data_IF_663759344824
#
_entry.id   IF_663759344824
#
_cell.length_a   1.000
_cell.length_b   1.000
_cell.length_c   1.000
_cell.angle_alpha   90.00
_cell.angle_beta   90.00
_cell.angle_gamma   90.00
#
_symmetry.space_group_name_H-M   'P 1'
#
loop_
_entity.id
_entity.type
_entity.pdbx_description
1 polymer ?
#
# COMPACT_ATOMS: atom_id res chain seq x y z
N UNK A 1 38.30 -31.16 -18.57
CA UNK A 1 38.34 -31.93 -17.48
C UNK A 1 37.65 -31.03 -16.18
N UNK A 2 36.48 -31.67 -15.85
CA UNK A 2 36.26 -32.67 -15.52
C UNK A 2 34.25 -32.90 -15.65
N UNK A 3 33.18 -33.23 -16.33
CA UNK A 3 32.44 -34.16 -15.53
C UNK A 3 31.10 -32.69 -15.14
N UNK A 4 30.42 -32.04 -16.21
CA UNK A 4 29.28 -31.49 -15.20
C UNK A 4 28.07 -32.15 -15.29
N UNK A 5 28.35 -33.37 -15.98
CA UNK A 5 27.19 -34.38 -16.32
C UNK A 5 27.30 -36.01 -16.01
N UNK A 6 27.13 -36.40 -14.63
CA UNK A 6 26.83 -37.54 -14.52
C UNK A 6 26.53 -37.92 -13.25
N UNK A 7 24.86 -37.90 -12.71
CA UNK A 7 24.43 -38.46 -12.09
C UNK A 7 23.09 -38.32 -12.35
N UNK A 8 22.58 -38.99 -13.10
CA UNK A 8 21.03 -39.05 -12.79
C UNK A 8 20.93 -40.29 -11.26
N UNK A 9 20.46 -39.64 -10.38
CA UNK A 9 20.25 -39.88 -9.24
C UNK A 9 18.52 -39.61 -9.18
N UNK A 10 17.62 -40.10 -8.57
CA UNK A 10 16.43 -39.98 -7.59
C UNK A 10 16.57 -39.18 -6.84
N UNK A 11 16.31 -37.90 -6.48
CA UNK A 11 16.47 -37.33 -4.89
C UNK A 11 17.36 -36.55 -4.27
N UNK A 12 18.50 -36.08 -5.67
CA UNK A 12 19.36 -35.64 -4.58
C UNK A 12 19.17 -34.34 -3.85
N UNK A 13 19.14 -34.32 -2.88
CA UNK A 13 18.58 -33.64 -2.02
C UNK A 13 19.82 -32.63 -1.49
N UNK A 14 21.47 -33.18 -1.85
CA UNK A 14 22.27 -32.77 -1.44
C UNK A 14 22.95 -31.29 -2.04
N UNK A 15 22.71 -30.00 -1.78
CA UNK A 15 23.72 -28.98 -2.79
C UNK A 15 24.82 -28.92 -2.20
N UNK A 16 25.50 -27.78 -2.52
CA UNK A 16 26.82 -27.08 -2.18
C UNK A 16 26.79 -25.63 -2.04
N UNK A 17 27.09 -25.00 -1.75
CA UNK A 17 27.61 -23.25 -0.75
C UNK A 17 28.36 -23.06 -0.59
N UNK A 18 28.82 -22.79 -1.68
CA UNK A 18 30.56 -22.25 -1.68
C UNK A 18 31.58 -23.69 -1.32
N UNK A 19 31.92 -23.95 -0.52
CA UNK A 19 32.38 -25.09 0.27
C UNK A 19 32.07 -26.06 1.00
N UNK A 20 30.79 -25.80 1.55
CA UNK A 20 30.23 -26.79 2.52
C UNK A 20 28.87 -27.35 1.42
N UNK A 21 28.47 -28.44 2.07
CA UNK A 21 26.75 -29.48 1.37
C UNK A 21 26.32 -29.23 2.75
N UNK A 22 24.94 -28.68 1.47
CA UNK A 22 23.78 -28.28 2.80
C UNK A 22 22.86 -29.41 1.97
N UNK A 23 21.73 -29.50 3.24
CA UNK A 23 20.25 -30.26 2.30
C UNK A 23 19.70 -29.76 1.76
N UNK A 24 18.80 -29.10 0.59
CA UNK A 24 18.19 -27.81 0.01
C UNK A 24 16.63 -28.19 0.29
N UNK A 25 16.21 -29.26 1.37
CA UNK A 25 15.00 -29.47 1.46
C UNK A 25 14.89 -28.61 2.75
N UNK A 26 16.16 -28.58 3.84
CA UNK A 26 15.71 -28.28 5.32
C UNK A 26 16.46 -26.58 5.40
N UNK A 27 17.37 -26.59 4.32
CA UNK A 27 18.69 -25.42 4.42
C UNK A 27 18.51 -24.39 3.26
N UNK A 28 18.99 -23.64 3.26
CA UNK A 28 19.77 -22.64 2.25
C UNK A 28 20.90 -21.83 1.67
N UNK A 29 21.32 -21.32 1.34
CA UNK A 29 22.98 -20.77 0.86
C UNK A 29 22.35 -19.34 0.88
N UNK A 30 23.32 -18.31 1.44
CA UNK A 30 23.00 -17.10 1.75
C UNK A 30 24.23 -16.51 1.47
N UNK A 31 24.68 -15.87 0.39
CA UNK A 31 26.32 -15.09 0.21
C UNK A 31 27.16 -16.04 0.80
N UNK A 32 27.01 -17.88 0.46
CA UNK A 32 27.93 -18.50 1.32
C UNK A 32 28.07 -19.61 2.39
N UNK A 33 27.02 -18.83 3.38
CA UNK A 33 26.43 -19.22 4.77
C UNK A 33 25.27 -20.49 4.41
N UNK A 34 25.37 -21.20 5.30
CA UNK A 34 24.49 -22.05 4.99
C UNK A 34 23.76 -21.74 6.32
N UNK A 35 22.31 -22.00 5.51
CA UNK A 35 20.91 -21.18 6.70
C UNK A 35 19.91 -22.73 7.28
N UNK A 36 19.45 -22.28 7.97
CA UNK A 36 18.14 -23.01 8.09
C UNK A 36 16.76 -22.40 7.85
N UNK A 37 15.98 -22.83 6.90
CA UNK A 37 15.10 -22.20 6.25
C UNK A 37 14.02 -22.17 7.35
N UNK A 38 13.86 -23.04 8.16
CA UNK A 38 12.75 -23.27 9.51
C UNK A 38 12.78 -21.55 10.44
N UNK A 39 14.42 -21.39 10.02
CA UNK A 39 14.80 -20.26 11.20
C UNK A 39 15.21 -18.88 10.52
N UNK A 40 15.46 -19.01 9.11
CA UNK A 40 16.19 -17.61 8.71
C UNK A 40 15.85 -17.87 7.37
N UNK A 41 15.63 -16.48 6.71
CA UNK A 41 15.78 -15.98 5.63
C UNK A 41 16.82 -15.54 4.43
N UNK A 42 17.06 -15.60 3.42
CA UNK A 42 18.20 -14.69 2.83
C UNK A 42 17.70 -13.71 2.40
N UNK A 43 18.12 -12.44 2.20
CA UNK A 43 17.34 -11.05 1.60
C UNK A 43 18.39 -10.34 1.13
N UNK A 44 18.61 -10.01 -0.08
CA UNK A 44 19.62 -9.00 -0.70
C UNK A 44 21.31 -9.65 -0.37
N UNK A 45 21.38 -10.95 -0.16
CA UNK A 45 22.68 -11.72 0.25
C UNK A 45 22.67 -11.37 1.88
N UNK A 46 21.83 -10.59 2.56
CA UNK A 46 21.56 -10.46 3.98
C UNK A 46 20.90 -12.15 4.63
N UNK A 47 21.38 -12.43 5.97
CA UNK A 47 20.40 -13.49 6.34
C UNK A 47 19.56 -12.66 7.25
N UNK A 48 18.44 -13.20 7.47
CA UNK A 48 17.24 -12.51 8.42
C UNK A 48 16.56 -13.46 9.27
N UNK A 49 16.12 -13.38 10.21
CA UNK A 49 15.03 -14.41 11.08
C UNK A 49 13.42 -14.35 11.06
N UNK A 50 13.19 -15.20 9.90
CA UNK A 50 12.06 -15.27 9.54
C UNK A 50 10.95 -14.91 11.22
N UNK A 51 11.23 -15.19 12.03
CA UNK A 51 10.29 -15.15 13.22
C UNK A 51 9.57 -13.39 13.47
N UNK A 52 10.77 -12.75 12.65
CA UNK A 52 10.51 -11.49 13.75
C UNK A 52 10.78 -10.12 12.73
N UNK A 53 11.60 -10.77 11.14
CA UNK A 53 11.88 -10.05 10.16
C UNK A 53 11.05 -10.24 8.69
N UNK A 54 11.01 -9.67 8.26
CA UNK A 54 10.69 -9.99 6.71
C UNK A 54 11.46 -9.34 5.43
N UNK A 55 11.21 -9.84 4.26
CA UNK A 55 11.69 -9.35 3.08
C UNK A 55 11.57 -8.76 2.31
N UNK A 56 11.53 -6.96 2.06
CA UNK A 56 10.60 -6.29 1.21
C UNK A 56 11.32 -6.53 -0.35
N UNK A 57 10.87 -7.54 -1.32
CA UNK A 57 11.26 -7.08 -2.31
C UNK A 57 12.56 -7.84 -3.22
N UNK A 58 12.96 -8.52 -1.84
CA UNK A 58 14.46 -8.74 -1.73
C UNK A 58 15.31 -7.78 -2.02
N UNK A 59 15.34 -6.61 -1.50
CA UNK A 59 16.02 -5.43 -1.18
C UNK A 59 16.32 -5.49 0.17
N UNK A 60 14.95 -4.67 0.90
CA UNK A 60 15.05 -4.89 1.87
C UNK A 60 14.73 -5.33 3.45
N UNK A 61 15.68 -5.71 4.49
CA UNK A 61 15.14 -6.40 5.60
C UNK A 61 14.04 -5.24 6.70
N UNK A 62 13.06 -5.95 6.77
CA UNK A 62 12.10 -4.95 8.10
C UNK A 62 11.66 -5.91 9.04
N UNK A 63 11.54 -5.18 10.08
CA UNK A 63 10.74 -5.55 11.70
C UNK A 63 9.29 -6.06 11.40
N UNK A 64 8.64 -6.88 11.36
CA UNK A 64 7.36 -7.46 10.96
C UNK A 64 6.63 -6.68 11.90
N UNK A 65 7.01 -6.37 13.69
CA UNK A 65 6.05 -6.51 14.66
C UNK A 65 6.03 -4.78 13.93
N UNK A 66 6.40 -3.43 13.52
CA UNK A 66 6.88 -2.33 13.62
C UNK A 66 6.69 -1.74 12.27
N UNK A 67 6.70 -2.80 11.17
CA UNK A 67 7.31 -2.72 9.81
C UNK A 67 6.36 -2.85 8.77
N UNK A 68 6.03 -2.67 7.73
CA UNK A 68 5.23 -3.05 7.03
C UNK A 68 5.90 -2.97 5.52
N UNK A 69 5.89 -3.52 4.25
CA UNK A 69 6.16 -3.56 2.96
C UNK A 69 5.13 -2.60 2.37
N UNK A 70 5.31 -2.33 1.10
CA UNK A 70 4.32 -1.65 0.30
C UNK A 70 4.75 -1.22 -0.99
N UNK A 71 4.38 -2.14 -1.83
CA UNK A 71 5.65 -1.79 -2.82
C UNK A 71 6.78 -2.26 -2.79
N UNK A 72 7.96 -1.57 -2.94
CA UNK A 72 8.94 -1.26 -3.10
C UNK A 72 10.01 -0.62 -1.71
N UNK A 73 9.10 0.14 -0.84
CA UNK A 73 8.92 0.54 0.17
C UNK A 73 8.97 0.02 2.03
N UNK A 74 9.87 -0.14 2.58
CA UNK A 74 9.39 -0.35 4.13
C UNK A 74 9.01 0.75 4.84
N UNK A 75 7.94 0.39 5.10
CA UNK A 75 6.96 2.06 5.99
C UNK A 75 6.98 1.17 7.43
N UNK A 76 6.71 2.28 8.65
CA UNK A 76 6.68 1.98 10.00
C UNK A 76 5.15 2.06 9.82
N UNK A 77 4.52 0.91 10.65
CA UNK A 77 2.88 0.71 11.16
C UNK A 77 2.74 1.36 11.86
N UNK A 78 3.25 2.13 12.80
CA UNK A 78 2.30 3.05 13.73
C UNK A 78 3.95 4.06 13.80
N UNK A 79 3.42 5.69 13.72
CA UNK A 79 4.20 7.03 14.47
C UNK A 79 3.52 7.56 15.26
N UNK A 80 4.02 7.65 16.63
CA UNK A 80 3.13 8.14 17.50
C UNK A 80 1.83 7.69 17.28
N UNK A 81 0.45 8.90 17.72
CA UNK A 81 -0.67 7.85 17.49
C UNK A 81 -1.50 7.73 16.12
N UNK A 82 -0.48 7.61 15.45
CA UNK A 82 -0.93 8.02 13.60
C UNK A 82 -0.73 6.25 13.19
N UNK A 83 -1.56 5.47 12.48
CA UNK A 83 -1.22 4.38 11.89
C UNK A 83 -0.89 4.04 10.30
N UNK A 84 -0.50 3.54 10.63
CA UNK A 84 -0.25 3.51 8.30
C UNK A 84 -0.44 2.09 7.84
N UNK A 85 -0.92 2.10 6.80
CA UNK A 85 -1.44 0.72 5.87
C UNK A 85 -0.84 0.64 4.73
N UNK A 86 -1.27 -0.55 3.62
CA UNK A 86 -0.65 -0.41 2.52
C UNK A 86 -2.02 -0.45 2.01
N UNK A 87 -2.39 -0.12 0.64
CA UNK A 87 -3.17 0.13 -0.28
C UNK A 87 -2.47 -0.11 -2.01
N UNK A 88 -2.80 -1.26 -2.55
CA UNK A 88 -2.12 -1.42 -4.09
C UNK A 88 -0.85 -0.53 -4.58
N UNK A 89 -0.07 -1.06 -3.40
CA UNK A 89 1.30 -0.27 -3.68
C UNK A 89 1.93 0.63 -2.54
N UNK A 90 0.51 1.57 -2.46
CA UNK A 90 0.96 2.70 -1.76
C UNK A 90 0.34 3.18 -0.30
N UNK A 91 1.46 3.51 0.79
CA UNK A 91 1.22 3.86 2.16
C UNK A 91 -0.26 4.51 2.28
N UNK A 92 -0.83 4.81 3.30
CA UNK A 92 -2.29 5.31 3.70
C UNK A 92 -2.39 5.60 5.05
N UNK A 93 -2.69 6.68 5.81
CA UNK A 93 -2.75 6.69 6.91
C UNK A 93 -4.32 6.60 7.03
N UNK A 94 -4.21 5.95 8.06
CA UNK A 94 -5.58 4.90 8.43
C UNK A 94 -6.16 6.02 9.47
N UNK A 95 -6.08 7.22 10.42
CA UNK A 95 -6.36 8.07 10.41
C UNK A 95 -7.66 9.04 9.40
N UNK A 96 -7.07 9.39 8.50
CA UNK A 96 -7.66 10.06 7.64
C UNK A 96 -8.07 9.33 6.33
N UNK A 97 -7.81 7.95 5.90
CA UNK A 97 -8.28 7.82 5.16
C UNK A 97 -8.27 6.25 4.83
N UNK A 98 -9.10 5.30 3.43
CA UNK A 98 -9.11 3.91 4.54
C UNK A 98 -8.89 3.32 2.48
N UNK A 99 -8.63 2.07 2.31
CA UNK A 99 -8.37 1.60 1.07
C UNK A 99 -10.14 0.97 0.72
N UNK A 100 -10.23 1.48 -0.59
CA UNK A 100 -11.25 0.69 -1.04
C UNK A 100 -11.22 0.28 -2.55
N UNK A 101 -11.48 -0.92 -2.94
CA UNK A 101 -11.27 -1.64 -4.40
C UNK A 101 -10.16 -1.04 -4.79
N UNK A 102 -9.09 -1.55 -3.85
CA UNK A 102 -7.65 -1.17 -4.20
C UNK A 102 -7.22 0.40 -4.45
N UNK A 103 -8.01 1.50 -4.40
CA UNK A 103 -7.88 2.65 -4.27
C UNK A 103 -7.74 3.32 -2.73
N UNK A 104 -6.90 4.14 -2.67
CA UNK A 104 -6.72 5.04 -0.93
C UNK A 104 -8.74 6.23 -1.40
N UNK A 105 -9.01 6.32 -0.07
CA UNK A 105 -10.13 7.43 -0.23
C UNK A 105 -10.10 7.81 1.21
N UNK A 106 -10.14 8.96 1.00
CA UNK A 106 -10.41 9.59 2.19
C UNK A 106 -11.39 9.30 3.04
N UNK A 107 -11.37 9.13 4.25
CA UNK A 107 -12.91 8.86 5.30
C UNK A 107 -13.15 10.43 5.21
N UNK A 108 -14.27 10.40 4.68
CA UNK A 108 -14.96 11.49 4.51
C UNK A 108 -15.43 11.51 6.18
N UNK A 109 -15.16 12.90 7.03
CA UNK A 109 -15.83 13.47 7.91
C UNK A 109 -17.92 13.53 7.58
N UNK A 110 -18.18 12.40 8.30
CA UNK A 110 -19.59 12.34 8.24
C UNK A 110 -19.91 13.40 9.09
N UNK A 111 -20.14 14.57 8.49
CA UNK A 111 -21.11 15.47 8.79
C UNK A 111 -22.65 14.16 8.64
N UNK A 112 -23.56 13.60 9.52
CA UNK A 112 -24.17 12.89 8.96
C UNK A 112 -25.32 13.53 7.62
N UNK A 113 -24.94 13.44 6.74
CA UNK A 113 -25.47 13.34 5.55
C UNK A 113 -26.12 11.93 4.95
N UNK A 114 -27.03 10.93 5.53
CA UNK A 114 -27.48 9.42 5.18
C UNK A 114 -27.66 10.03 3.80
N UNK A 115 -26.53 9.49 2.66
CA UNK A 115 -27.22 9.53 1.54
C UNK A 115 -27.07 7.93 1.09
N UNK A 116 -27.66 7.24 1.06
CA UNK A 116 -27.69 5.70 0.09
C UNK A 116 -27.48 6.25 -1.59
N UNK A 117 -26.46 5.59 -1.70
CA UNK A 117 -26.42 5.49 -3.19
C UNK A 117 -27.18 6.62 -4.40
N UNK A 118 -26.29 7.54 -4.40
CA UNK A 118 -26.14 8.10 -5.89
C UNK A 118 -24.56 9.13 -5.86
N UNK A 119 -24.35 8.76 -7.16
CA UNK A 119 -22.93 9.21 -7.49
C UNK A 119 -23.67 11.18 -7.39
N UNK A 120 -22.74 11.79 -6.09
CA UNK A 120 -22.52 13.17 -6.88
C UNK A 120 -21.12 13.18 -6.38
N UNK A 121 -19.85 14.10 -7.09
CA UNK A 121 -18.91 14.26 -6.69
C UNK A 121 -19.16 16.07 -6.91
N UNK A 122 -19.51 16.68 -5.69
CA UNK A 122 -19.45 18.10 -5.88
C UNK A 122 -18.14 18.45 -5.47
N UNK A 123 -17.40 18.69 -7.02
CA UNK A 123 -16.31 19.44 -7.53
C UNK A 123 -16.25 20.78 -6.78
N UNK A 124 -15.58 21.59 -6.05
CA UNK A 124 -15.27 22.82 -5.63
C UNK A 124 -15.15 23.83 -6.49
N UNK A 125 -15.98 23.47 -7.54
CA UNK A 125 -16.08 24.57 -8.96
C UNK A 125 -17.17 24.58 -9.09
N UNK A 126 -18.35 25.87 -8.60
CA UNK A 126 -19.29 26.74 -9.22
C UNK A 126 -19.97 27.52 -7.95
N UNK A 127 -19.15 28.15 -6.26
CA UNK A 127 -20.12 29.06 -5.75
C UNK A 127 -20.10 30.13 -6.41
N UNK A 128 -19.35 30.32 -7.43
CA UNK A 128 -18.95 31.96 -7.93
C UNK A 128 -20.40 32.10 -9.30
N UNK A 129 -20.76 31.00 -9.65
CA UNK A 129 -21.53 30.98 -10.70
C UNK A 129 -22.86 31.06 -10.82
N UNK A 130 -22.99 30.26 -9.31
CA UNK A 130 -24.48 30.30 -8.64
C UNK A 130 -24.85 31.47 -8.46
N UNK A 131 -23.83 31.85 -7.52
CA UNK A 131 -24.37 33.42 -7.04
C UNK A 131 -24.53 34.44 -7.87
N UNK A 132 -23.75 34.42 -9.00
CA UNK A 132 -24.33 35.30 -9.89
C UNK A 132 -25.37 35.26 -10.45
N UNK A 133 -25.93 34.06 -11.39
CA UNK A 133 -27.45 33.71 -11.44
C UNK A 133 -28.39 34.40 -10.46
N UNK A 134 -28.25 33.69 -9.27
CA UNK A 134 -29.15 34.45 -8.74
C UNK A 134 -29.40 35.76 -8.17
N UNK A 135 -28.22 36.87 -8.53
CA UNK A 135 -28.05 38.44 -8.17
C UNK A 135 -28.96 38.55 -9.86
N UNK A 136 -28.82 37.92 -10.82
CA UNK A 136 -29.36 38.41 -11.98
C UNK A 136 -30.83 37.87 -12.27
N UNK A 137 -31.27 37.24 -11.84
CA UNK A 137 -32.65 37.05 -11.81
C UNK A 137 -33.24 37.81 -10.90
N UNK A 138 -32.89 38.47 -9.81
CA UNK A 138 -33.46 39.08 -8.51
C UNK A 138 -33.73 40.53 -9.25
N UNK A 139 -32.50 41.23 -9.96
CA UNK A 139 -32.64 42.30 -10.77
C UNK A 139 -33.74 42.35 -12.06
N UNK A 140 -33.78 40.85 -13.00
CA UNK A 140 -34.88 41.07 -13.51
C UNK A 140 -36.44 41.02 -13.51
N UNK A 141 -36.88 40.17 -12.18
CA UNK A 141 -37.58 40.30 -11.63
C UNK A 141 -38.47 41.86 -11.06
N UNK A 142 -37.64 42.48 -10.30
CA UNK A 142 -37.78 44.04 -10.04
C UNK A 142 -37.79 45.15 -11.11
N UNK A 143 -37.98 44.82 -12.53
CA UNK A 143 -38.10 45.62 -14.13
C UNK A 143 -39.52 45.36 -14.36
N UNK A 144 -40.28 44.22 -13.71
CA UNK A 144 -41.40 43.85 -14.75
C UNK A 144 -42.65 43.85 -14.26
N UNK A 145 -42.73 44.50 -12.82
CA UNK A 145 -43.87 45.25 -12.52
C UNK A 145 -44.00 47.31 -12.28
N UNK A 146 -44.53 47.97 -13.42
CA UNK A 146 -44.73 48.93 -13.37
C UNK A 146 -46.13 49.26 -12.41
N UNK A 147 -46.33 49.95 -11.71
CA UNK A 147 -46.49 50.35 -10.40
C UNK A 147 -47.70 51.47 -10.64
N UNK A 148 -49.45 50.99 -11.56
CA UNK A 148 -49.77 52.19 -11.40
C UNK A 148 -50.03 53.68 -10.90
N UNK A 149 -49.52 54.58 -10.84
CA UNK A 149 -49.90 55.96 -10.51
C UNK A 149 -51.14 56.30 -11.40
N UNK A 150 -52.42 56.09 -10.37
CA UNK A 150 -53.46 57.58 -10.64
C UNK A 150 -54.65 57.08 -9.29
#
# INVERSE_FOLDING_TARGET
>A
MMICFLFNVIGATKMRCLMKSYDRITQGCCQGNVYNRSVSGCCNNKLYNISHQGCCHNINIYKIPFQGCCGDIVYNKHHDAIQYECCNGQVFNTALEKCFDNAIKNKTIAIQVSESSNSAVISRENISQKILICFLVLTCLAVSYPIPFH
#
